data_IF_644675306305
#
_entry.id   IF_644675306305
#
_cell.length_a   1.000
_cell.length_b   1.000
_cell.length_c   1.000
_cell.angle_alpha   90.00
_cell.angle_beta   90.00
_cell.angle_gamma   90.00
#
_symmetry.space_group_name_H-M   'P 1'
#
loop_
_entity.id
_entity.type
_entity.pdbx_description
1 polymer ?
#
# COMPACT_ATOMS: atom_id res chain seq x y z
N UNK A 1 36.86 -68.50 -4.75
CA UNK A 1 35.16 -68.08 -5.38
C UNK A 1 34.08 -67.60 -4.08
N UNK A 2 33.85 -66.04 -4.37
CA UNK A 2 33.08 -65.81 -3.63
C UNK A 2 33.17 -63.84 -3.97
N UNK A 3 32.56 -63.39 -4.70
CA UNK A 3 32.32 -61.77 -5.30
C UNK A 3 31.35 -61.67 -4.00
N UNK A 4 31.76 -61.13 -3.24
CA UNK A 4 30.91 -59.82 -2.76
C UNK A 4 30.89 -58.57 -3.31
N UNK A 5 29.56 -58.59 -4.70
CA UNK A 5 28.93 -57.10 -5.08
C UNK A 5 28.49 -56.58 -4.21
N UNK A 6 28.61 -55.52 -4.02
CA UNK A 6 27.71 -54.94 -2.50
C UNK A 6 26.60 -53.74 -3.94
N UNK A 7 25.53 -54.42 -4.04
CA UNK A 7 24.32 -53.36 -4.37
C UNK A 7 24.40 -52.33 -3.74
N UNK A 8 24.88 -50.89 -3.79
CA UNK A 8 24.69 -49.84 -3.69
C UNK A 8 23.70 -49.33 -4.88
N UNK A 9 22.45 -49.43 -3.88
CA UNK A 9 21.27 -48.42 -4.71
C UNK A 9 21.61 -47.16 -4.42
N UNK A 10 21.60 -46.40 -5.82
CA UNK A 10 22.15 -45.17 -5.89
C UNK A 10 20.43 -44.34 -4.75
N UNK A 11 21.18 -43.87 -3.73
CA UNK A 11 20.74 -42.75 -2.63
C UNK A 11 20.17 -41.67 -3.44
N UNK A 12 18.91 -41.33 -4.55
CA UNK A 12 18.98 -40.54 -5.16
C UNK A 12 18.31 -39.46 -4.14
N UNK A 13 19.47 -38.29 -4.10
CA UNK A 13 19.19 -37.10 -3.20
C UNK A 13 18.02 -36.44 -3.61
N UNK A 14 16.84 -36.41 -3.22
CA UNK A 14 15.74 -35.31 -3.61
C UNK A 14 16.59 -33.89 -3.21
N UNK A 15 16.69 -33.27 -4.10
CA UNK A 15 16.98 -31.88 -3.86
C UNK A 15 15.80 -31.29 -3.04
N UNK A 16 15.39 -30.49 -2.51
CA UNK A 16 14.33 -29.81 -1.57
C UNK A 16 13.73 -29.29 -2.95
N UNK A 17 12.19 -28.98 -2.46
CA UNK A 17 11.33 -28.70 -3.56
C UNK A 17 12.09 -26.82 -3.63
N UNK A 18 11.65 -26.69 -4.76
CA UNK A 18 12.00 -25.13 -5.03
C UNK A 18 11.17 -24.71 -4.20
N UNK A 19 11.69 -23.75 -3.79
CA UNK A 19 11.05 -22.60 -2.65
C UNK A 19 9.84 -21.70 -3.94
N UNK A 20 9.26 -21.82 -4.61
CA UNK A 20 7.85 -21.32 -5.24
C UNK A 20 7.59 -20.35 -4.84
N UNK A 21 6.79 -20.55 -3.11
CA UNK A 21 5.95 -20.00 -2.46
C UNK A 21 6.31 -18.69 -1.87
N UNK A 22 7.40 -17.95 -1.74
CA UNK A 22 7.77 -17.04 -0.85
C UNK A 22 7.59 -15.42 -2.02
N UNK A 23 6.89 -15.66 -3.36
CA UNK A 23 6.85 -14.94 -3.65
C UNK A 23 5.57 -14.44 -4.39
N UNK A 24 4.76 -14.74 -3.72
CA UNK A 24 2.96 -14.22 -4.11
C UNK A 24 3.36 -12.69 -3.87
N UNK A 25 3.68 -11.94 -4.61
CA UNK A 25 3.84 -10.58 -5.15
C UNK A 25 1.92 -10.43 -4.82
N UNK A 26 1.62 -9.31 -4.19
CA UNK A 26 0.32 -9.05 -3.97
C UNK A 26 -0.23 -8.51 -5.41
N UNK A 27 0.32 -8.37 -6.03
CA UNK A 27 0.26 -8.46 -7.81
C UNK A 27 -0.46 -9.80 -8.35
N UNK A 28 -0.54 -10.70 -7.79
CA UNK A 28 -0.94 -11.62 -8.41
C UNK A 28 -3.00 -12.24 -7.84
N UNK A 29 -2.80 -11.69 -6.48
CA UNK A 29 -4.10 -11.34 -6.47
C UNK A 29 -4.84 -10.20 -7.30
N UNK A 30 -5.92 -10.21 -8.04
CA UNK A 30 -6.70 -9.24 -8.84
C UNK A 30 -7.18 -8.02 -8.11
N UNK A 31 -6.91 -7.82 -6.76
CA UNK A 31 -6.94 -7.09 -6.15
C UNK A 31 -6.77 -5.42 -6.07
N UNK A 32 -4.97 -5.90 -6.59
CA UNK A 32 -3.77 -5.20 -6.92
C UNK A 32 -4.48 -3.41 -7.74
N UNK A 33 -4.95 -3.87 -8.90
CA UNK A 33 -4.75 -2.55 -9.20
C UNK A 33 -6.46 -1.81 -8.65
N UNK A 34 -7.50 -2.73 -8.31
CA UNK A 34 -8.69 -1.90 -7.21
C UNK A 34 -8.34 -1.19 -6.10
N UNK A 35 -7.48 -2.08 -4.88
CA UNK A 35 -6.82 -1.18 -4.49
C UNK A 35 -5.77 0.15 -4.39
N UNK A 36 -5.13 -0.55 -5.61
CA UNK A 36 -4.40 1.12 -6.23
C UNK A 36 -5.39 2.09 -6.14
N UNK A 37 -6.18 1.99 -6.95
CA UNK A 37 -7.35 3.03 -7.70
C UNK A 37 -7.78 3.56 -6.78
N UNK A 38 -8.57 2.99 -5.23
CA UNK A 38 -9.05 2.94 -4.27
C UNK A 38 -7.95 4.27 -3.52
N UNK A 39 -6.96 3.57 -2.96
CA UNK A 39 -5.89 4.63 -2.56
C UNK A 39 -5.39 5.33 -3.40
N UNK A 40 -5.56 5.56 -4.59
CA UNK A 40 -5.22 7.19 -5.56
C UNK A 40 -6.72 8.19 -5.60
N UNK A 41 -7.91 7.63 -4.98
CA UNK A 41 -9.04 8.37 -4.42
C UNK A 41 -9.02 8.50 -3.31
N UNK A 42 -8.97 7.77 -2.35
CA UNK A 42 -8.81 8.24 -0.77
C UNK A 42 -7.83 9.09 -0.80
N UNK A 43 -6.67 9.39 -1.29
CA UNK A 43 -5.57 10.10 -1.45
C UNK A 43 -6.25 12.25 -2.27
N UNK A 44 -6.73 11.44 -3.26
CA UNK A 44 -6.63 12.92 -3.62
C UNK A 44 -8.07 13.70 -3.26
N UNK A 45 -9.35 12.56 -2.67
CA UNK A 45 -10.14 13.40 -1.98
C UNK A 45 -9.94 14.68 -0.76
N UNK A 46 -9.10 14.38 -0.04
CA UNK A 46 -8.57 15.53 0.95
C UNK A 46 -8.14 16.79 -0.18
N UNK A 47 -7.12 16.41 -1.13
CA UNK A 47 -7.12 17.41 -2.01
C UNK A 47 -7.74 18.48 -2.90
N UNK A 48 -9.20 17.67 -3.33
CA UNK A 48 -10.08 17.92 -4.11
C UNK A 48 -10.85 18.75 -3.13
N UNK A 49 -11.33 18.55 -1.90
CA UNK A 49 -11.45 19.06 -0.52
C UNK A 49 -11.31 20.67 -0.34
N UNK A 50 -9.93 20.52 -0.27
CA UNK A 50 -9.32 21.51 -0.07
C UNK A 50 -9.62 23.00 -1.09
N UNK A 51 -9.52 22.11 -2.55
CA UNK A 51 -9.50 23.26 -3.47
C UNK A 51 -11.52 23.78 -3.40
N UNK A 52 -12.08 22.86 -3.30
CA UNK A 52 -13.36 22.85 -2.79
C UNK A 52 -13.72 24.65 -2.24
N UNK A 53 -13.09 24.00 -0.93
CA UNK A 53 -13.22 24.66 0.12
C UNK A 53 -13.07 25.91 0.21
N UNK A 54 -11.74 25.98 -0.52
CA UNK A 54 -11.01 27.34 -0.87
C UNK A 54 -12.01 28.37 -1.76
N UNK A 55 -12.47 27.98 -2.82
CA UNK A 55 -13.49 28.04 -3.83
C UNK A 55 -14.62 29.07 -2.57
N UNK A 56 -15.34 28.15 -2.07
CA UNK A 56 -16.31 27.98 -1.49
C UNK A 56 -16.37 29.25 -0.50
N UNK A 57 -14.95 29.39 -0.05
CA UNK A 57 -14.90 30.45 1.17
C UNK A 57 -14.75 32.14 0.77
N UNK A 58 -14.52 31.92 -0.64
CA UNK A 58 -14.21 33.05 -0.87
C UNK A 58 -15.87 33.79 -1.78
N UNK A 59 -16.88 33.25 -1.56
CA UNK A 59 -18.34 33.55 -1.73
C UNK A 59 -18.63 34.42 -0.99
N UNK A 60 -20.02 35.33 -1.63
CA UNK A 60 -20.57 36.51 -1.06
C UNK A 60 -21.37 36.44 -0.28
N UNK A 61 -22.23 34.91 -0.07
CA UNK A 61 -23.17 34.37 0.41
C UNK A 61 -22.43 34.03 2.20
N UNK A 62 -22.95 34.26 2.93
CA UNK A 62 -22.63 34.05 4.45
C UNK A 62 -22.60 32.37 4.60
N UNK A 63 -24.00 31.74 4.55
CA UNK A 63 -24.09 30.45 4.34
C UNK A 63 -22.97 29.51 3.62
N UNK A 64 -22.87 29.83 2.30
CA UNK A 64 -21.68 29.02 1.52
C UNK A 64 -20.26 29.05 1.81
N UNK A 65 -19.79 30.17 2.29
CA UNK A 65 -18.59 30.40 2.83
C UNK A 65 -18.33 30.04 4.05
N UNK A 66 -19.36 29.71 4.95
CA UNK A 66 -19.30 29.28 6.37
C UNK A 66 -19.11 27.58 5.73
N UNK A 67 -19.97 26.82 4.58
CA UNK A 67 -19.54 26.04 4.46
C UNK A 67 -18.01 26.11 4.14
N UNK A 68 -17.74 26.35 2.92
CA UNK A 68 -16.50 26.47 2.72
C UNK A 68 -15.20 26.26 4.06
N UNK A 69 -15.45 27.04 4.61
CA UNK A 69 -14.72 27.42 5.47
C UNK A 69 -14.41 25.72 6.39
N UNK A 70 -15.82 24.68 6.82
CA UNK A 70 -16.02 23.91 7.56
C UNK A 70 -15.38 22.55 6.80
N UNK A 71 -15.95 22.48 5.28
CA UNK A 71 -15.30 21.61 4.47
C UNK A 71 -13.31 22.28 4.47
N UNK A 72 -13.15 22.83 4.22
CA UNK A 72 -11.52 22.98 4.32
C UNK A 72 -11.12 22.77 5.81
N UNK A 73 -11.70 23.26 7.00
CA UNK A 73 -11.17 22.97 8.10
C UNK A 73 -11.00 21.21 8.38
N UNK A 74 -12.15 20.29 7.67
CA UNK A 74 -12.22 18.89 7.17
C UNK A 74 -11.29 18.37 6.76
N UNK A 75 -11.01 19.21 5.67
CA UNK A 75 -9.79 18.23 4.50
C UNK A 75 -8.54 18.44 4.97
N UNK A 76 -8.47 19.50 5.52
CA UNK A 76 -6.99 19.84 6.26
C UNK A 76 -6.74 18.25 7.34
N UNK A 77 -7.88 18.67 8.13
CA UNK A 77 -7.56 17.08 9.06
C UNK A 77 -7.40 15.72 8.39
N UNK A 78 -8.10 15.62 7.87
CA UNK A 78 -7.93 14.50 6.94
C UNK A 78 -6.65 14.32 6.13
N UNK A 79 -5.89 15.33 5.67
CA UNK A 79 -4.56 15.33 5.04
C UNK A 79 -3.97 15.17 6.62
N UNK A 80 -4.06 15.82 7.58
CA UNK A 80 -3.10 15.35 9.07
C UNK A 80 -3.05 14.14 9.21
N UNK A 81 -4.37 13.43 9.43
CA UNK A 81 -4.92 11.94 9.06
C UNK A 81 -3.68 11.32 8.57
N UNK A 82 -4.40 11.17 7.22
CA UNK A 82 -3.04 11.06 6.03
C UNK A 82 -1.51 10.81 6.05
N UNK A 83 -1.10 12.09 6.17
CA UNK A 83 0.14 12.25 6.95
C UNK A 83 0.81 11.37 8.02
N UNK A 84 -0.16 11.48 9.08
CA UNK A 84 0.37 10.98 10.45
C UNK A 84 0.60 9.57 9.97
N UNK A 85 -0.46 8.54 9.24
CA UNK A 85 -0.98 7.24 8.93
C UNK A 85 0.66 6.71 7.95
N UNK A 86 0.63 7.78 6.73
CA UNK A 86 1.62 7.52 5.43
C UNK A 86 3.45 7.56 6.23
N UNK A 87 3.32 8.85 6.85
CA UNK A 87 4.95 9.00 7.27
C UNK A 87 5.58 7.97 8.06
N UNK A 88 5.06 7.42 8.67
CA UNK A 88 5.56 5.89 9.68
C UNK A 88 6.06 4.80 8.75
N UNK A 89 4.77 4.85 7.38
CA UNK A 89 5.14 3.74 6.73
C UNK A 89 6.12 3.92 5.52
N UNK A 90 6.01 4.86 5.43
CA UNK A 90 7.39 5.21 4.73
C UNK A 90 8.69 4.87 5.04
N UNK A 91 9.02 5.64 6.07
CA UNK A 91 10.19 5.35 7.48
C UNK A 91 10.34 4.16 7.58
N UNK A 92 9.39 3.02 7.81
CA UNK A 92 9.42 1.62 7.52
C UNK A 92 10.06 0.90 6.24
N UNK A 93 9.35 1.11 5.29
CA UNK A 93 9.42 1.01 4.04
C UNK A 93 11.12 1.18 3.75
N UNK A 94 11.29 2.45 3.77
CA UNK A 94 12.65 3.34 3.64
C UNK A 94 14.05 2.61 4.39
N UNK A 95 13.77 2.05 5.00
CA UNK A 95 14.62 1.48 6.22
C UNK A 95 15.03 0.06 5.95
N UNK A 96 13.78 -0.72 5.32
CA UNK A 96 13.62 -1.88 4.82
C UNK A 96 14.29 -2.40 3.70
N UNK A 97 14.46 -0.86 2.94
CA UNK A 97 15.01 -0.76 1.60
C UNK A 97 16.61 -0.60 1.40
N UNK A 98 16.90 -0.02 3.01
CA UNK A 98 18.56 0.52 3.02
C UNK A 98 19.52 -0.73 3.73
N UNK A 99 18.83 -1.98 4.10
CA UNK A 99 19.25 -3.06 5.06
C UNK A 99 19.14 -4.25 4.24
#
# INVERSE_FOLDING_TARGET
>A
MSNQTQSRLPVRRKSPPPRVVENLTLQQVGLGPFATIFIVIISTLPMTGLLIGLYYQRQKHYATRTFGRTLLMFATFLHFIYFCVLCPMLVVVGVERLF
#
